data_IF_250973045313
#
_entry.id   IF_250973045313
#
_cell.length_a   1.000
_cell.length_b   1.000
_cell.length_c   1.000
_cell.angle_alpha   90.00
_cell.angle_beta   90.00
_cell.angle_gamma   90.00
#
_symmetry.space_group_name_H-M   'P 1'
#
loop_
_entity.id
_entity.type
_entity.pdbx_description
1 polymer ?
#
# COMPACT_ATOMS: atom_id res chain seq x y z
N UNK A 1 -10.44 15.29 43.45
CA UNK A 1 -9.68 14.85 42.38
C UNK A 1 -10.78 14.02 41.05
N UNK A 2 -10.56 14.49 39.54
CA UNK A 2 -11.50 14.45 38.76
C UNK A 2 -10.73 14.19 37.66
N UNK A 3 -9.35 14.19 37.59
CA UNK A 3 -8.65 14.67 36.51
C UNK A 3 -7.72 13.81 35.98
N UNK A 4 -8.11 12.37 36.60
CA UNK A 4 -7.50 10.77 35.63
C UNK A 4 -7.77 10.33 34.46
N UNK A 5 -9.25 10.76 34.25
CA UNK A 5 -10.07 9.95 33.44
C UNK A 5 -10.16 10.34 32.15
N UNK A 6 -9.14 11.35 31.85
CA UNK A 6 -8.78 12.25 30.42
C UNK A 6 -7.41 11.13 29.88
N UNK A 7 -6.36 11.00 30.81
CA UNK A 7 -4.92 10.21 30.13
C UNK A 7 -5.18 9.13 30.10
N UNK A 8 -5.97 8.09 31.03
CA UNK A 8 -6.21 7.29 30.59
C UNK A 8 -6.89 6.67 29.15
N UNK A 9 -7.51 7.42 28.67
CA UNK A 9 -8.76 7.33 27.41
C UNK A 9 -7.20 7.55 26.43
N UNK A 10 -6.19 8.49 26.39
CA UNK A 10 -5.19 8.75 25.57
C UNK A 10 -4.34 8.00 25.44
N UNK A 11 -4.09 7.16 26.94
CA UNK A 11 -3.33 6.14 26.63
C UNK A 11 -4.01 4.88 25.85
N UNK A 12 -5.08 4.39 26.23
CA UNK A 12 -5.54 3.49 26.17
C UNK A 12 -5.99 3.69 24.64
N UNK A 13 -6.72 4.93 23.82
CA UNK A 13 -6.59 5.39 22.22
C UNK A 13 -4.69 5.19 21.46
N UNK A 14 -4.19 5.90 22.27
CA UNK A 14 -2.28 5.66 21.53
C UNK A 14 -2.22 3.94 21.52
N UNK A 15 -1.99 3.20 22.82
CA UNK A 15 -1.85 2.06 22.70
C UNK A 15 -2.76 1.00 21.82
N UNK A 16 -4.11 0.87 21.66
CA UNK A 16 -4.55 0.45 20.53
C UNK A 16 -4.21 0.97 19.42
N UNK A 17 -3.93 2.33 18.88
CA UNK A 17 -3.56 2.69 17.99
C UNK A 17 -1.86 1.81 17.85
N UNK A 18 -1.18 2.00 18.63
CA UNK A 18 0.17 0.64 18.54
C UNK A 18 -0.13 -0.36 18.66
N UNK A 19 -0.83 -1.05 18.86
CA UNK A 19 -1.45 -2.75 18.96
C UNK A 19 -2.12 -2.64 17.45
N UNK A 20 -2.68 -1.72 17.36
CA UNK A 20 -3.44 -2.45 15.52
C UNK A 20 -2.70 -1.78 14.59
N UNK A 21 -1.81 -0.95 15.41
CA UNK A 21 -1.06 -0.47 13.65
C UNK A 21 0.44 -1.67 13.67
N UNK A 22 0.62 -2.29 14.81
CA UNK A 22 1.90 -3.14 14.56
C UNK A 22 0.90 -5.08 14.08
N UNK A 23 -0.16 -4.98 14.89
CA UNK A 23 -0.96 -5.64 14.18
C UNK A 23 -1.55 -6.18 12.79
N UNK A 24 -1.81 -4.34 12.00
CA UNK A 24 -1.75 -4.58 10.94
C UNK A 24 -0.67 -5.26 9.66
N UNK A 25 -0.01 -4.97 10.13
CA UNK A 25 1.43 -5.38 9.80
C UNK A 25 1.47 -6.80 9.62
N UNK A 26 0.37 -7.79 10.48
CA UNK A 26 0.56 -9.23 10.41
C UNK A 26 -0.67 -9.72 10.18
N UNK A 27 -1.79 -9.21 10.25
CA UNK A 27 -3.23 -9.83 9.57
C UNK A 27 -3.17 -10.09 8.37
N UNK A 28 -3.05 -11.36 8.02
CA UNK A 28 -3.37 -12.34 7.44
C UNK A 28 -4.73 -11.92 7.50
N UNK A 29 -5.57 -11.10 6.89
CA UNK A 29 -7.13 -11.14 6.75
C UNK A 29 -7.01 -11.68 5.36
N UNK A 30 -7.24 -13.44 5.64
CA UNK A 30 -7.06 -14.11 4.43
C UNK A 30 -7.93 -13.61 3.36
N UNK A 31 -6.24 -13.33 2.33
CA UNK A 31 -6.63 -13.11 1.49
C UNK A 31 -7.86 -12.54 0.45
N UNK A 32 -8.61 -11.61 -0.05
CA UNK A 32 -9.97 -11.51 -0.22
C UNK A 32 -10.02 -12.30 -1.75
N UNK A 33 -10.15 -13.78 -2.05
CA UNK A 33 -9.68 -14.20 -3.25
C UNK A 33 -11.16 -14.41 -3.81
N UNK A 34 -12.33 -14.50 -2.98
CA UNK A 34 -13.52 -14.54 -3.49
C UNK A 34 -14.05 -13.46 -4.00
N UNK A 35 -13.50 -12.50 -3.66
CA UNK A 35 -14.33 -10.97 -4.28
C UNK A 35 -13.37 -10.37 -5.90
N UNK A 36 -12.22 -11.14 -5.41
CA UNK A 36 -11.60 -10.49 -7.09
C UNK A 36 -12.27 -11.52 -8.31
N UNK A 37 -12.22 -12.60 -7.97
CA UNK A 37 -13.13 -13.58 -9.45
C UNK A 37 -14.82 -12.74 -9.58
N UNK A 38 -15.56 -12.43 -8.74
CA UNK A 38 -16.51 -12.16 -9.00
C UNK A 38 -16.23 -10.54 -9.27
N UNK A 39 -15.37 -9.47 -8.92
CA UNK A 39 -15.16 -8.42 -9.83
C UNK A 39 -14.26 -8.48 -11.33
N UNK A 40 -13.69 -9.52 -11.58
CA UNK A 40 -13.08 -9.97 -13.09
C UNK A 40 -14.16 -10.26 -14.05
N UNK A 41 -15.04 -11.21 -13.75
CA UNK A 41 -16.03 -11.81 -13.99
C UNK A 41 -17.37 -10.45 -14.72
N UNK A 42 -17.42 -9.62 -13.53
CA UNK A 42 -18.44 -8.42 -13.71
C UNK A 42 -17.39 -7.03 -14.86
N UNK A 43 -16.33 -7.12 -14.34
CA UNK A 43 -15.86 -6.45 -15.48
C UNK A 43 -15.98 -6.73 -17.12
N UNK A 44 -15.85 -8.16 -17.17
CA UNK A 44 -15.40 -9.17 -17.96
C UNK A 44 -16.99 -9.40 -18.70
N UNK A 45 -17.68 -8.78 -18.16
CA UNK A 45 -19.43 -9.06 -19.04
C UNK A 45 -19.76 -7.73 -19.71
N UNK A 46 -18.95 -6.87 -18.69
CA UNK A 46 -19.22 -5.15 -19.30
C UNK A 46 -18.47 -4.63 -20.38
N UNK A 47 -17.35 -5.28 -20.87
CA UNK A 47 -16.38 -4.95 -22.20
C UNK A 47 -17.00 -5.78 -23.38
N UNK A 48 -16.83 -5.10 -23.93
CA UNK A 48 -17.24 -5.71 -25.35
C UNK A 48 -16.05 -7.07 -25.90
N UNK A 49 -16.39 -8.45 -26.17
CA UNK A 49 -16.00 -9.26 -26.28
C UNK A 49 -14.91 -9.29 -27.23
N UNK A 50 -14.85 -8.18 -28.46
CA UNK A 50 -13.80 -8.00 -29.70
C UNK A 50 -12.96 -6.72 -29.26
N UNK A 51 -12.81 -6.29 -28.21
CA UNK A 51 -12.21 -4.76 -27.46
C UNK A 51 -10.95 -5.33 -27.32
N UNK A 52 -9.83 -4.86 -27.51
CA UNK A 52 -8.75 -5.40 -28.17
C UNK A 52 -7.36 -4.63 -26.80
N UNK A 53 -6.64 -4.91 -25.59
CA UNK A 53 -6.78 -4.61 -24.40
C UNK A 53 -4.85 -5.12 -25.09
N UNK A 54 -4.61 -3.50 -24.90
CA UNK A 54 -3.07 -3.34 -24.89
C UNK A 54 -2.27 -4.16 -23.61
N UNK A 55 -1.61 -5.16 -23.80
CA UNK A 55 -0.77 -6.07 -22.65
C UNK A 55 0.95 -6.01 -23.47
N UNK A 56 1.87 -5.72 -22.28
CA UNK A 56 2.95 -6.37 -22.31
C UNK A 56 3.04 -7.22 -21.04
N UNK A 57 3.46 -8.73 -21.66
CA UNK A 57 3.53 -10.01 -20.72
C UNK A 57 4.65 -10.81 -20.44
N UNK A 58 4.85 -11.61 -20.19
CA UNK A 58 5.78 -12.83 -20.05
C UNK A 58 5.02 -14.21 -19.80
N UNK A 59 5.26 -15.05 -21.17
CA UNK A 59 4.51 -15.77 -21.23
C UNK A 59 4.94 -17.01 -19.99
N UNK A 60 3.92 -17.68 -19.46
CA UNK A 60 4.39 -19.02 -18.59
C UNK A 60 5.69 -20.09 -18.86
N UNK A 61 5.94 -20.57 -20.11
CA UNK A 61 7.19 -20.91 -20.37
C UNK A 61 8.28 -20.28 -20.30
N UNK A 62 8.31 -18.92 -20.79
CA UNK A 62 9.64 -18.26 -20.33
C UNK A 62 9.96 -17.44 -19.17
N UNK A 63 8.88 -17.50 -18.16
CA UNK A 63 8.58 -16.71 -16.63
C UNK A 63 9.16 -18.20 -15.59
N UNK A 64 8.61 -19.36 -16.21
CA UNK A 64 8.65 -20.22 -15.23
C UNK A 64 7.56 -20.02 -13.78
N UNK A 65 8.45 -20.30 -13.08
CA UNK A 65 7.57 -20.13 -11.70
C UNK A 65 7.93 -18.33 -11.27
N UNK A 66 8.02 -17.36 -12.03
CA UNK A 66 8.35 -15.72 -11.91
C UNK A 66 7.67 -15.29 -12.55
N UNK A 67 6.88 -16.24 -13.24
CA UNK A 67 5.81 -15.19 -14.21
C UNK A 67 4.53 -14.07 -13.61
N UNK A 68 4.71 -14.87 -12.58
CA UNK A 68 3.27 -13.42 -11.28
C UNK A 68 4.39 -12.67 -11.27
N UNK A 69 5.61 -12.93 -10.80
CA UNK A 69 5.89 -11.74 -10.30
C UNK A 69 6.51 -10.62 -11.38
N UNK A 70 6.86 -11.47 -12.23
CA UNK A 70 7.04 -10.43 -13.82
C UNK A 70 6.09 -9.80 -14.54
N UNK A 71 4.82 -10.32 -14.07
CA UNK A 71 3.89 -9.88 -14.96
C UNK A 71 2.72 -9.18 -14.27
N UNK A 72 2.83 -8.71 -12.93
CA UNK A 72 2.08 -7.90 -11.93
C UNK A 72 2.41 -6.44 -12.00
N UNK A 73 3.35 -5.73 -12.69
CA UNK A 73 3.70 -4.32 -13.16
C UNK A 73 3.07 -3.92 -14.23
N UNK A 74 3.70 -4.72 -15.04
CA UNK A 74 2.47 -4.62 -16.75
C UNK A 74 1.17 -4.48 -16.98
N UNK A 75 0.52 -5.92 -15.80
CA UNK A 75 -0.87 -6.03 -15.52
C UNK A 75 -1.48 -4.51 -15.22
N UNK A 76 -1.05 -4.14 -13.70
CA UNK A 76 -1.44 -2.55 -12.99
C UNK A 76 -1.31 -1.81 -14.49
N UNK A 77 -0.26 -1.76 -14.85
CA UNK A 77 -0.66 -0.32 -15.92
C UNK A 77 -1.54 -0.64 -17.09
N UNK A 78 -1.58 -1.62 -17.82
CA UNK A 78 -2.28 -2.33 -18.64
C UNK A 78 -3.98 -1.65 -18.03
N UNK A 79 -4.63 -2.48 -16.80
CA UNK A 79 -5.23 -2.00 -15.81
C UNK A 79 -5.77 -0.68 -16.04
N UNK A 80 -4.81 0.27 -15.36
CA UNK A 80 -4.75 1.72 -15.07
C UNK A 80 -5.15 2.66 -16.54
N UNK A 81 -4.61 1.87 -17.86
CA UNK A 81 -4.78 2.21 -18.92
C UNK A 81 -5.87 2.14 -19.51
N UNK A 82 -6.93 0.60 -18.55
CA UNK A 82 -8.49 0.89 -19.11
C UNK A 82 -9.26 1.25 -18.44
N UNK A 83 -8.74 1.96 -17.14
CA UNK A 83 -9.42 2.41 -16.34
C UNK A 83 -9.97 3.81 -17.20
N UNK A 84 -8.78 4.12 -17.40
CA UNK A 84 -8.44 5.84 -18.13
C UNK A 84 -10.05 6.20 -19.42
N UNK A 85 -10.19 4.46 -19.98
CA UNK A 85 -11.40 4.65 -20.82
C UNK A 85 -13.14 4.75 -20.22
N UNK A 86 -13.22 4.50 -19.22
CA UNK A 86 -14.50 4.66 -18.33
C UNK A 86 -14.58 5.61 -17.66
N UNK A 87 -15.84 6.29 -18.03
CA UNK A 87 -16.65 7.32 -17.18
C UNK A 87 -15.78 7.15 -15.85
N UNK A 88 -15.82 9.01 -15.50
CA UNK A 88 -15.40 8.73 -14.09
C UNK A 88 -15.91 8.70 -13.08
N UNK A 89 -17.55 7.91 -13.13
CA UNK A 89 -18.33 7.73 -12.06
C UNK A 89 -19.11 6.68 -12.34
N UNK A 90 -18.15 6.17 -13.53
CA UNK A 90 -18.46 4.61 -13.72
C UNK A 90 -18.07 3.48 -12.80
N UNK A 91 -19.01 2.64 -12.06
CA UNK A 91 -18.89 1.59 -11.16
C UNK A 91 -17.75 0.53 -12.27
N UNK A 92 -17.56 0.54 -13.24
CA UNK A 92 -16.48 -0.63 -14.06
C UNK A 92 -14.74 -0.19 -13.62
N UNK A 93 -14.63 1.33 -13.58
CA UNK A 93 -13.37 2.24 -13.31
C UNK A 93 -13.50 2.11 -11.90
N UNK A 94 -14.31 2.29 -10.95
CA UNK A 94 -14.13 1.83 -9.27
C UNK A 94 -13.46 0.05 -9.35
N UNK A 95 -14.64 -0.72 -9.86
CA UNK A 95 -14.05 -1.75 -9.73
C UNK A 95 -12.33 -2.12 -10.15
N UNK A 96 -12.17 -1.68 -11.60
CA UNK A 96 -10.64 -1.85 -12.51
C UNK A 96 -9.74 -1.09 -11.53
N UNK A 97 -10.04 0.22 -10.61
CA UNK A 97 -9.38 0.55 -9.19
C UNK A 97 -8.86 -0.67 -8.34
N UNK A 98 -10.16 -1.15 -7.80
CA UNK A 98 -9.58 -1.77 -6.91
C UNK A 98 -8.97 -3.36 -7.02
N UNK A 99 -9.34 -3.59 -8.69
CA UNK A 99 -8.38 -4.79 -8.97
C UNK A 99 -6.77 -4.68 -8.86
N UNK A 100 -6.75 -3.09 -9.47
CA UNK A 100 -4.99 -2.48 -9.44
C UNK A 100 -4.76 -2.33 -8.35
N UNK A 101 -5.37 -1.93 -6.83
CA UNK A 101 -4.59 -1.96 -5.46
C UNK A 101 -4.82 -3.97 -5.23
N UNK A 102 -5.24 -4.63 -5.36
CA UNK A 102 -5.25 -5.94 -5.45
C UNK A 102 -3.95 -6.92 -5.90
N UNK A 103 -3.74 -5.90 -7.06
CA UNK A 103 -1.95 -6.19 -7.72
C UNK A 103 -1.01 -5.30 -7.17
N UNK A 104 -0.85 -4.06 -6.22
CA UNK A 104 -0.32 -3.35 -6.06
C UNK A 104 0.67 -4.04 -4.57
N UNK A 105 -0.77 -4.66 -3.57
CA UNK A 105 -0.56 -5.21 -2.85
C UNK A 105 -0.23 -6.28 -3.27
N UNK A 106 0.08 -7.40 -4.01
CA UNK A 106 0.92 -8.76 -4.82
C UNK A 106 2.37 -7.86 -4.76
N UNK A 107 2.32 -6.88 -5.44
CA UNK A 107 3.93 -6.08 -6.32
C UNK A 107 4.58 -5.87 -4.73
N UNK A 108 3.90 -4.88 -3.57
CA UNK A 108 4.58 -5.30 -2.36
C UNK A 108 4.76 -6.56 -2.12
N UNK A 109 4.56 -7.40 -1.85
CA UNK A 109 4.82 -8.63 -1.14
C UNK A 109 6.04 -9.24 -1.83
N UNK A 110 6.05 -8.92 -2.83
CA UNK A 110 7.42 -9.59 -4.11
C UNK A 110 8.64 -8.29 -3.95
N UNK A 111 8.68 -7.20 -3.61
CA UNK A 111 9.15 -6.66 -3.48
C UNK A 111 10.07 -6.57 -1.95
N UNK A 112 9.95 -7.65 -1.38
CA UNK A 112 10.22 -7.48 0.10
C UNK A 112 11.73 -8.23 0.18
N UNK A 113 11.65 -9.38 -0.95
CA UNK A 113 12.41 -10.20 -1.05
C UNK A 113 13.62 -9.74 -2.47
N UNK A 114 12.69 -9.06 -3.31
CA UNK A 114 13.67 -8.93 -4.92
C UNK A 114 13.25 -7.54 -5.05
N UNK A 115 14.28 -7.54 -6.03
CA UNK A 115 14.35 -5.79 -6.81
C UNK A 115 13.69 -6.34 -8.14
N UNK A 116 12.03 -5.97 -8.13
CA UNK A 116 11.30 -6.50 -9.42
C UNK A 116 11.72 -5.29 -10.86
N UNK A 117 12.60 -4.14 -10.38
CA UNK A 117 12.89 -3.56 -11.78
C UNK A 117 13.75 -3.99 -12.58
N UNK A 118 15.12 -4.80 -11.59
CA UNK A 118 15.84 -5.50 -11.93
C UNK A 118 15.33 -6.95 -12.72
N UNK A 119 14.48 -7.08 -12.01
CA UNK A 119 14.10 -8.66 -12.19
C UNK A 119 13.63 -8.51 -13.44
N UNK A 120 12.48 -7.32 -13.95
CA UNK A 120 11.93 -6.98 -15.35
C UNK A 120 12.95 -6.68 -15.96
N UNK A 121 14.30 -5.78 -15.79
CA UNK A 121 15.04 -5.61 -16.53
C UNK A 121 15.98 -6.85 -17.39
N UNK A 122 16.18 -7.77 -16.25
CA UNK A 122 16.78 -9.34 -16.56
C UNK A 122 16.07 -10.18 -17.62
N UNK A 123 14.57 -10.02 -17.73
CA UNK A 123 13.89 -10.83 -18.59
C UNK A 123 13.39 -9.54 -19.69
N UNK A 124 13.82 -8.86 -20.13
CA UNK A 124 13.59 -7.88 -21.01
C UNK A 124 12.93 -8.53 -22.51
N UNK A 125 14.44 -9.29 -23.16
CA UNK A 125 14.19 -10.25 -24.21
C UNK A 125 12.96 -10.98 -24.48
N UNK A 126 12.65 -11.28 -23.04
CA UNK A 126 11.29 -12.33 -23.53
C UNK A 126 9.76 -11.70 -23.13
N UNK A 127 9.88 -10.39 -23.17
CA UNK A 127 8.18 -9.89 -22.75
C UNK A 127 7.85 -9.64 -24.07
N UNK A 128 6.71 -9.41 -24.32
CA UNK A 128 5.95 -9.97 -25.56
C UNK A 128 4.61 -8.49 -25.66
N UNK A 129 4.71 -7.72 -26.21
CA UNK A 129 3.45 -6.75 -26.40
C UNK A 129 2.15 -7.12 -27.60
N UNK A 130 1.35 -6.87 -27.12
CA UNK A 130 -0.33 -7.83 -27.35
C UNK A 130 -1.61 -7.09 -27.58
N UNK A 131 -2.17 -7.31 -28.20
CA UNK A 131 -3.37 -6.84 -27.82
C UNK A 131 -4.53 -8.25 -27.96
N UNK A 132 -4.63 -8.39 -26.58
CA UNK A 132 -5.62 -9.49 -26.61
C UNK A 132 -7.06 -9.31 -26.04
N UNK A 133 -7.82 -10.26 -26.56
CA UNK A 133 -9.45 -9.90 -26.49
C UNK A 133 -9.98 -10.05 -24.83
N UNK A 134 -11.08 -9.53 -24.90
CA UNK A 134 -11.57 -9.19 -23.01
C UNK A 134 -11.60 -10.37 -22.90
N UNK A 135 -11.89 -12.09 -23.36
CA UNK A 135 -11.39 -13.13 -22.55
C UNK A 135 -10.68 -13.44 -22.18
N UNK A 136 -9.62 -13.88 -23.08
CA UNK A 136 -8.05 -13.90 -22.61
C UNK A 136 -7.21 -13.19 -22.07
N UNK A 137 -7.73 -11.73 -21.69
CA UNK A 137 -6.71 -10.54 -20.77
C UNK A 137 -7.70 -10.84 -19.20
N UNK A 138 -8.75 -11.14 -19.17
CA UNK A 138 -9.30 -11.16 -17.73
C UNK A 138 -9.25 -12.83 -17.70
N UNK A 139 -9.02 -14.00 -18.06
CA UNK A 139 -9.05 -15.32 -17.67
C UNK A 139 -6.85 -15.11 -17.60
N UNK A 140 -6.30 -14.38 -18.51
CA UNK A 140 -5.12 -14.41 -17.33
C UNK A 140 -4.54 -14.01 -16.14
N UNK A 141 -5.49 -12.41 -15.76
CA UNK A 141 -5.82 -11.90 -14.49
C UNK A 141 -6.36 -13.34 -13.47
N UNK A 142 -7.12 -13.95 -13.74
CA UNK A 142 -8.17 -14.82 -12.98
C UNK A 142 -6.42 -15.84 -13.02
N UNK A 143 -5.65 -16.60 -13.63
CA UNK A 143 -4.96 -17.37 -13.72
C UNK A 143 -3.72 -17.03 -12.65
N UNK A 144 -3.28 -15.69 -12.67
CA UNK A 144 -2.88 -14.90 -12.02
C UNK A 144 -2.66 -14.51 -10.52
N UNK A 145 -4.62 -13.90 -10.57
CA UNK A 145 -4.46 -14.14 -9.23
C UNK A 145 -4.52 -15.93 -8.05
N UNK A 146 -4.95 -16.19 -9.04
CA UNK A 146 -4.78 -18.13 -8.46
C UNK A 146 -3.10 -18.52 -8.46
N UNK A 147 -2.18 -18.34 -8.69
CA UNK A 147 -1.15 -18.69 -8.63
C UNK A 147 -0.49 -17.62 -7.91
N UNK A 148 -0.36 -16.59 -7.58
CA UNK A 148 0.23 -15.88 -6.86
C UNK A 148 0.10 -16.00 -5.13
N UNK A 149 -0.60 -16.83 -4.51
CA UNK A 149 -0.38 -16.65 -2.93
C UNK A 149 0.39 -18.26 -2.88
N UNK A 150 0.60 -18.96 -4.63
CA UNK A 150 1.67 -20.15 -4.00
C UNK A 150 3.08 -19.78 -4.58
N UNK A 151 2.75 -18.74 -5.39
CA UNK A 151 4.55 -18.24 -5.83
C UNK A 151 5.16 -17.78 -4.58
N UNK A 152 6.04 -18.38 -4.55
CA UNK A 152 7.61 -18.56 -3.41
C UNK A 152 7.92 -17.64 -3.70
N UNK A 153 8.08 -16.06 -2.73
CA UNK A 153 8.32 -15.39 -2.47
C UNK A 153 10.19 -15.27 -2.35
N UNK A 154 10.71 -16.39 -2.09
CA UNK A 154 12.15 -16.89 -1.78
C UNK A 154 13.10 -17.42 -2.97
N UNK A 155 11.82 -17.70 -4.09
CA UNK A 155 12.82 -18.08 -4.95
C UNK A 155 13.44 -17.29 -6.32
N UNK A 156 14.57 -17.39 -6.12
CA UNK A 156 15.25 -16.72 -7.57
C UNK A 156 14.84 -16.75 -8.89
N UNK A 157 14.45 -16.02 -9.88
CA UNK A 157 14.54 -16.00 -10.62
C UNK A 157 15.57 -15.69 -11.53
N UNK A 158 15.61 -16.80 -12.28
CA UNK A 158 16.94 -16.43 -13.15
C UNK A 158 16.73 -16.42 -14.80
N UNK A 159 16.42 -15.91 -15.63
CA UNK A 159 16.63 -15.58 -17.17
C UNK A 159 16.72 -16.58 -18.22
N UNK A 160 15.72 -17.37 -18.92
CA UNK A 160 16.30 -18.30 -20.18
C UNK A 160 17.19 -17.60 -20.92
N UNK A 161 17.94 -18.12 -21.57
CA UNK A 161 19.02 -17.52 -22.98
C UNK A 161 17.59 -16.81 -23.97
N UNK A 162 18.09 -15.47 -24.19
CA UNK A 162 17.34 -14.72 -25.34
C UNK A 162 17.08 -15.38 -26.34
N UNK A 163 16.09 -15.17 -27.58
CA UNK A 163 16.07 -16.05 -28.76
C UNK A 163 16.77 -15.06 -29.78
N UNK A 164 17.85 -16.33 -30.39
CA UNK A 164 18.43 -15.80 -31.21
C UNK A 164 17.62 -15.91 -32.28
N UNK A 165 18.15 -14.77 -33.22
CA UNK A 165 17.22 -14.23 -34.05
C UNK A 165 18.49 -15.17 -35.19
N UNK A 166 17.57 -16.27 -36.14
CA UNK A 166 18.86 -16.91 -37.16
C UNK A 166 19.03 -15.39 -37.89
N UNK A 167 20.08 -14.87 -38.46
CA UNK A 167 20.53 -13.71 -39.51
C UNK A 167 20.02 -14.16 -40.79
N UNK A 168 19.33 -14.04 -41.41
CA UNK A 168 19.08 -14.25 -42.63
C UNK A 168 19.74 -13.64 -43.51
N UNK A 169 20.52 -14.43 -44.43
CA UNK A 169 21.73 -14.28 -45.22
C UNK A 169 20.92 -13.12 -46.66
N UNK A 170 20.68 -11.80 -46.52
CA UNK A 170 20.44 -11.26 -47.70
C UNK A 170 21.79 -10.84 -47.88
N UNK A 171 22.03 -10.98 -49.23
CA UNK A 171 23.40 -10.94 -50.15
C UNK A 171 23.11 -8.94 -50.80
N UNK A 172 23.70 -8.37 -50.34
CA UNK A 172 23.76 -7.30 -51.06
C UNK A 172 25.42 -6.73 -51.21
N UNK A 173 25.52 -6.70 -52.68
CA UNK A 173 26.64 -6.40 -53.00
C UNK A 173 27.67 -5.44 -52.78
N UNK A 174 28.83 -5.04 -52.94
CA UNK A 174 30.35 -4.37 -52.37
C UNK A 174 29.94 -2.77 -52.83
N UNK A 175 30.19 -1.80 -51.81
CA UNK A 175 30.96 -0.70 -52.18
C UNK A 175 32.05 0.21 -51.15
N UNK A 176 33.48 0.36 -51.41
CA UNK A 176 34.33 0.44 -50.44
C UNK A 176 34.82 1.53 -50.15
N UNK A 177 34.72 1.84 -48.37
CA UNK A 177 35.59 2.84 -48.22
C UNK A 177 37.06 2.07 -47.39
N UNK A 178 37.94 2.32 -47.68
CA UNK A 178 39.27 1.83 -46.71
C UNK A 178 39.25 2.67 -45.65
N UNK A 179 39.72 2.05 -44.56
CA UNK A 179 41.05 2.29 -44.01
C UNK A 179 41.34 1.68 -42.38
N UNK A 180 42.38 1.18 -42.09
CA UNK A 180 43.02 0.77 -41.17
C UNK A 180 42.64 -0.05 -40.09
N UNK A 181 42.85 -1.44 -39.79
CA UNK A 181 43.03 -2.16 -38.88
C UNK A 181 44.26 -1.24 -37.41
N UNK A 182 43.60 -1.70 -36.46
CA UNK A 182 44.72 -1.87 -35.25
C UNK A 182 44.13 -2.82 -34.11
N UNK A 183 44.74 -4.37 -34.22
CA UNK A 183 44.66 -4.87 -33.11
C UNK A 183 44.80 -4.71 -31.74
N UNK A 184 44.08 -5.09 -30.99
CA UNK A 184 44.37 -5.10 -29.47
C UNK A 184 43.82 -4.26 -27.91
N UNK A 185 42.97 -4.69 -27.28
CA UNK A 185 42.58 -4.63 -26.03
C UNK A 185 41.31 -5.04 -25.29
N UNK A 186 41.11 -5.54 -24.62
CA UNK A 186 40.19 -6.27 -24.12
C UNK A 186 40.10 -5.35 -22.68
N UNK A 187 38.94 -5.48 -21.99
CA UNK A 187 37.33 -4.64 -21.72
C UNK A 187 37.98 -3.69 -20.70
N UNK A 188 37.43 -2.71 -20.67
CA UNK A 188 37.14 -1.34 -20.07
C UNK A 188 35.76 -1.34 -19.30
N UNK A 189 35.92 -2.10 -17.53
CA UNK A 189 35.00 -2.09 -16.83
C UNK A 189 35.11 -0.19 -16.24
N UNK A 190 33.65 0.18 -16.45
CA UNK A 190 33.25 1.60 -16.25
C UNK A 190 32.11 1.41 -14.67
N UNK A 191 33.01 1.45 -14.24
CA UNK A 191 32.05 1.65 -12.45
C UNK A 191 31.53 3.43 -12.70
N UNK A 192 30.24 3.44 -13.11
CA UNK A 192 29.16 4.77 -12.84
C UNK A 192 29.26 4.53 -11.74
N UNK A 193 29.63 5.07 -10.86
CA UNK A 193 28.81 5.49 -9.40
C UNK A 193 27.80 6.22 -9.50
N UNK A 194 26.54 6.32 -9.72
CA UNK A 194 25.35 7.52 -9.80
C UNK A 194 24.63 6.68 -8.01
N UNK A 195 24.99 7.82 -6.90
CA UNK A 195 24.88 7.65 -5.63
C UNK A 195 23.35 8.03 -6.20
N UNK A 196 22.11 7.64 -6.04
CA UNK A 196 20.53 8.04 -5.96
C UNK A 196 19.92 8.40 -5.00
N UNK A 197 20.34 10.11 -4.74
CA UNK A 197 19.92 10.57 -3.82
C UNK A 197 18.66 10.47 -3.26
N UNK A 198 17.27 9.44 -3.43
CA UNK A 198 16.19 9.47 -3.31
C UNK A 198 16.10 8.62 -2.39
N UNK A 199 16.61 7.51 -2.02
CA UNK A 199 16.60 6.20 -1.42
C UNK A 199 16.64 7.19 0.86
N UNK A 200 18.02 7.66 0.37
CA UNK A 200 18.58 8.73 1.71
C UNK A 200 17.14 9.64 2.29
N UNK A 201 16.36 10.60 1.28
CA UNK A 201 15.48 11.36 1.59
C UNK A 201 14.17 10.74 2.19
N UNK A 202 13.79 9.22 1.59
CA UNK A 202 12.09 8.99 1.99
C UNK A 202 12.66 8.18 3.37
N UNK A 203 13.60 7.71 3.67
CA UNK A 203 14.32 6.85 5.07
C UNK A 203 14.21 8.16 5.65
N UNK A 204 14.91 8.87 5.97
CA UNK A 204 14.87 10.49 6.58
C UNK A 204 13.49 10.88 7.12
N UNK A 205 12.53 11.04 5.79
CA UNK A 205 11.08 11.76 5.89
C UNK A 205 10.32 10.64 6.70
N UNK A 206 10.98 9.80 6.64
CA UNK A 206 9.72 8.05 7.12
C UNK A 206 10.48 8.42 9.14
N UNK A 207 11.41 8.85 9.45
CA UNK A 207 12.47 8.78 10.80
C UNK A 207 11.67 10.57 11.17
N UNK A 208 11.47 11.28 10.24
CA UNK A 208 11.49 12.91 11.05
C UNK A 208 10.03 12.97 11.36
N UNK A 209 8.87 12.16 10.57
CA UNK A 209 7.61 12.00 10.87
C UNK A 209 7.28 11.10 12.03
N UNK A 210 8.55 10.18 12.07
CA UNK A 210 8.21 9.94 13.71
C UNK A 210 8.81 10.50 14.92
N UNK A 211 10.05 11.21 14.66
CA UNK A 211 10.27 12.39 15.91
C UNK A 211 9.50 13.81 16.17
N UNK A 212 8.85 13.68 14.98
CA UNK A 212 7.68 15.00 15.34
C UNK A 212 6.66 14.97 17.12
N UNK A 213 6.02 13.52 17.04
CA UNK A 213 4.78 13.17 17.54
C UNK A 213 5.86 12.86 18.84
N UNK A 214 6.99 12.16 18.52
CA UNK A 214 7.95 11.80 20.13
C UNK A 214 8.16 12.98 20.85
N UNK A 215 8.77 14.25 19.59
CA UNK A 215 9.12 15.42 20.48
C UNK A 215 7.84 16.34 21.02
N UNK A 216 6.65 16.00 20.90
CA UNK A 216 5.39 17.07 20.83
C UNK A 216 5.12 16.26 22.68
N UNK A 217 5.24 14.62 22.77
CA UNK A 217 5.41 14.25 23.84
C UNK A 217 6.19 14.27 24.43
N UNK A 218 7.24 14.31 24.39
CA UNK A 218 8.53 14.52 25.57
C UNK A 218 8.12 16.41 25.74
N UNK A 219 8.04 17.01 25.10
CA UNK A 219 7.36 18.73 24.99
C UNK A 219 6.77 19.12 26.20
N UNK A 220 5.45 17.69 26.12
CA UNK A 220 3.95 18.04 27.09
C UNK A 220 4.34 17.34 28.33
N UNK A 221 5.48 16.56 28.58
CA UNK A 221 5.90 15.69 29.65
C UNK A 221 6.75 16.98 30.42
N UNK A 222 7.93 17.53 30.11
CA UNK A 222 8.56 18.42 30.26
C UNK A 222 7.31 19.86 30.87
N UNK A 223 7.08 19.85 29.67
CA UNK A 223 5.94 21.62 30.11
C UNK A 223 4.87 20.72 31.77
N UNK A 224 4.59 19.96 31.80
CA UNK A 224 3.98 19.20 33.16
C UNK A 224 4.79 18.98 34.15
N UNK A 225 5.78 18.75 33.95
CA UNK A 225 7.46 18.23 35.11
C UNK A 225 7.18 20.00 35.72
N UNK A 226 7.82 20.77 34.81
CA UNK A 226 7.76 22.73 35.17
C UNK A 226 6.97 23.13 35.36
N UNK A 227 5.14 22.78 35.17
CA UNK A 227 4.29 23.25 35.83
C UNK A 227 3.49 22.82 37.45
N UNK A 228 4.19 21.46 37.51
CA UNK A 228 4.24 21.40 38.64
C UNK A 228 5.04 21.66 39.91
N UNK A 229 6.34 22.03 39.56
CA UNK A 229 6.91 22.67 40.32
C UNK A 229 7.38 24.12 40.76
N UNK A 230 6.24 25.12 39.32
CA UNK A 230 5.83 26.35 39.66
C UNK A 230 4.27 26.65 40.83
N UNK A 231 4.05 25.46 40.93
CA UNK A 231 3.01 25.47 41.93
C UNK A 231 3.06 25.01 43.42
N UNK A 232 4.51 24.92 43.40
CA UNK A 232 4.54 24.37 45.21
C UNK A 232 5.69 25.29 45.83
N UNK A 233 5.61 26.69 45.39
CA UNK A 233 6.06 27.85 46.18
C UNK A 233 4.81 27.74 47.06
N UNK A 234 5.04 28.28 48.62
CA UNK A 234 4.32 28.32 49.80
C UNK A 234 4.05 29.64 50.38
N UNK A 235 3.02 29.90 50.01
CA UNK A 235 2.27 31.02 50.41
C UNK A 235 1.67 30.88 52.07
N UNK A 236 2.66 31.39 53.12
CA UNK A 236 2.12 31.25 54.93
C UNK A 236 0.56 31.05 55.03
N UNK A 237 0.44 30.62 55.81
CA UNK A 237 -0.81 30.43 56.60
C UNK A 237 -1.56 31.36 57.56
N UNK A 238 -2.75 31.85 57.73
CA UNK A 238 -2.93 31.81 58.85
C UNK A 238 -3.78 30.65 58.93
N UNK A 239 -4.73 29.98 59.63
CA UNK A 239 -4.75 29.38 61.49
C UNK A 239 -6.35 29.69 61.23
N UNK A 240 -7.07 27.75 61.09
CA UNK A 240 -7.58 27.41 62.23
C UNK A 240 -8.77 27.86 63.26
N UNK A 241 -9.60 26.63 63.50
CA UNK A 241 -11.09 26.63 64.27
C UNK A 241 -12.35 26.25 63.68
N UNK A 242 -13.05 24.58 63.64
CA UNK A 242 -12.80 24.16 64.74
C UNK A 242 -14.57 24.19 65.29
N UNK A 243 -14.72 22.64 64.75
CA UNK A 243 -16.38 22.25 65.87
C UNK A 243 -17.47 22.86 65.74
N UNK A 244 -18.91 21.99 65.49
CA UNK A 244 -20.02 21.59 66.28
C UNK A 244 -21.13 22.50 65.44
N UNK A 245 -22.14 21.37 65.02
CA UNK A 245 -23.44 20.97 65.69
C UNK A 245 -24.65 20.71 65.17
N UNK A 246 -24.85 18.95 65.26
CA UNK A 246 -26.31 18.47 65.32
C UNK A 246 -27.55 18.79 65.26
N UNK A 247 -28.38 18.30 63.95
CA UNK A 247 -29.66 18.05 63.98
C UNK A 247 -30.37 18.59 64.20
N UNK A 248 -31.69 18.95 63.14
CA UNK A 248 -32.56 18.13 63.03
C UNK A 248 -33.86 18.06 61.55
N UNK A 249 -34.91 17.15 61.55
CA UNK A 249 -35.44 16.89 59.80
C UNK A 249 -36.68 17.53 59.86
N UNK A 250 -37.56 17.24 58.66
CA UNK A 250 -39.09 16.73 58.78
C UNK A 250 -39.40 16.78 56.95
N UNK A 251 -39.83 15.27 57.01
CA UNK A 251 -40.47 15.52 55.27
C UNK A 251 -41.91 14.82 55.55
N UNK A 252 -42.86 14.59 54.33
CA UNK A 252 -43.85 15.29 53.73
C UNK A 252 -45.26 14.94 54.12
N UNK A 253 -46.20 15.55 53.31
CA UNK A 253 -46.57 14.53 52.00
C UNK A 253 -47.20 15.27 50.80
N UNK A 254 -47.32 14.75 49.87
CA UNK A 254 -48.55 14.48 48.91
C UNK A 254 -49.67 15.36 48.29
N UNK A 255 -50.12 15.62 47.32
CA UNK A 255 -50.24 14.68 46.06
C UNK A 255 -50.91 15.21 45.01
N UNK A 256 -51.29 14.53 43.68
CA UNK A 256 -51.94 14.95 42.59
C UNK A 256 -51.62 15.20 40.97
N UNK A 257 -51.74 13.98 40.01
CA UNK A 257 -52.41 14.54 38.98
C UNK A 257 -52.58 15.31 38.14
N UNK A 258 -52.37 15.55 37.04
CA UNK A 258 -53.33 15.47 35.62
C UNK A 258 -52.65 15.67 34.44
N UNK A 259 -52.95 14.39 33.17
CA UNK A 259 -53.45 14.06 32.44
C UNK A 259 -53.19 15.18 30.77
N UNK A 260 -52.91 14.97 29.82
CA UNK A 260 -53.17 13.13 29.05
C UNK A 260 -52.78 14.06 27.58
N UNK A 261 -52.59 13.40 26.62
CA UNK A 261 -52.44 13.41 25.09
C UNK A 261 -52.98 14.83 23.85
N UNK A 262 -52.12 15.14 23.35
CA UNK A 262 -52.26 14.67 21.60
C UNK A 262 -51.63 14.98 20.51
N UNK A 263 -51.02 14.58 19.56
CA UNK A 263 -51.48 14.22 18.60
C UNK A 263 -50.72 15.08 17.41
N UNK A 264 -50.01 14.13 16.06
CA UNK A 264 -49.61 14.75 15.59
C UNK A 264 -50.24 14.59 13.77
N UNK A 265 -50.04 15.52 13.14
CA UNK A 265 -50.52 15.84 11.56
C UNK A 265 -49.58 17.23 11.22
N UNK A 266 -49.66 17.71 9.74
CA UNK A 266 -49.09 16.63 8.65
C UNK A 266 -47.98 16.68 7.96
#
# INVERSE_FOLDING_TARGET
>A
MKKSNSWIHVCVHFLLFMTLGVHSATLDVGRVTNDIDKHLLALRENIPEDYRIPLTYIPREKGEMCWVKLNVFFLEKSLDDLSQKFGNISSNKDITKLIIMYLQDERIIFQQNVNLELLISDFECHYSTERWETGTYFDFLQELFRAAPNENVSEECDPPPCPTIPVSTEEYSAENLTIKGEERSKPHQKEVHTANPIHEVVEKSLFSLLFIPLLALIFLLAWKARSRRNVDDPLPNPGEEDRFATTEPRAPPLDSETNVLNVCAV
#
